data_IF_163819107559
#
_entry.id   IF_163819107559
#
_cell.length_a   1.000
_cell.length_b   1.000
_cell.length_c   1.000
_cell.angle_alpha   90.00
_cell.angle_beta   90.00
_cell.angle_gamma   90.00
#
_symmetry.space_group_name_H-M   'P 1'
#
loop_
_entity.id
_entity.type
_entity.pdbx_description
1 polymer ?
#
# COMPACT_ATOMS: atom_id res chain seq x y z
N UNK A 1 -18.75 22.40 -10.26
CA UNK A 1 -18.50 22.40 -9.03
C UNK A 1 -17.52 20.61 -8.88
N UNK A 2 -16.52 20.86 -8.47
CA UNK A 2 -16.36 19.30 -8.09
C UNK A 2 -17.46 18.57 -6.95
N UNK A 3 -17.79 17.33 -7.51
CA UNK A 3 -19.01 16.85 -6.83
C UNK A 3 -17.86 15.47 -5.36
N UNK A 4 -18.56 15.99 -4.14
CA UNK A 4 -17.93 15.29 -3.35
C UNK A 4 -19.14 14.31 -2.52
N UNK A 5 -18.83 13.10 -2.74
CA UNK A 5 -19.85 12.50 -1.41
C UNK A 5 -19.35 11.72 -0.41
N UNK A 6 -19.97 11.93 0.42
CA UNK A 6 -19.48 11.70 1.64
C UNK A 6 -20.14 10.10 1.86
N UNK A 7 -19.83 8.81 1.84
CA UNK A 7 -19.96 7.55 1.96
C UNK A 7 -19.73 7.14 3.42
N UNK A 8 -21.23 6.99 3.78
CA UNK A 8 -21.76 6.37 5.74
C UNK A 8 -22.35 5.52 5.76
N UNK A 9 -21.67 4.63 6.07
CA UNK A 9 -22.32 3.43 6.77
C UNK A 9 -22.76 3.21 8.28
N UNK A 10 -23.84 3.00 8.26
CA UNK A 10 -24.92 2.90 9.51
C UNK A 10 -25.70 1.79 9.58
N UNK A 11 -25.98 1.29 11.38
CA UNK A 11 -26.33 0.24 11.38
C UNK A 11 -26.40 0.32 12.83
N UNK A 12 -28.33 0.67 13.24
CA UNK A 12 -28.32 0.92 14.42
C UNK A 12 -28.42 2.32 15.39
N UNK A 13 -28.20 3.06 14.36
CA UNK A 13 -27.50 4.52 14.16
C UNK A 13 -28.62 5.68 14.28
N UNK A 14 -29.67 5.28 14.69
CA UNK A 14 -31.52 5.96 14.45
C UNK A 14 -30.93 7.54 14.81
N UNK A 15 -30.81 7.70 16.16
CA UNK A 15 -30.22 8.94 17.06
C UNK A 15 -28.70 9.75 16.02
N UNK A 16 -27.60 9.18 15.76
CA UNK A 16 -26.53 9.59 15.36
C UNK A 16 -27.39 9.99 13.92
N UNK A 17 -27.98 9.33 12.78
CA UNK A 17 -28.12 9.60 11.36
C UNK A 17 -28.91 11.04 11.60
N UNK A 18 -29.99 11.08 12.09
CA UNK A 18 -30.42 12.56 12.55
C UNK A 18 -29.98 13.71 13.00
N UNK A 19 -29.00 13.36 13.52
CA UNK A 19 -28.12 14.58 14.13
C UNK A 19 -26.72 14.98 13.07
N UNK A 20 -26.60 14.14 12.69
CA UNK A 20 -25.19 14.13 11.44
C UNK A 20 -25.84 14.73 10.85
N UNK A 21 -26.80 14.26 9.95
CA UNK A 21 -27.74 14.55 8.41
C UNK A 21 -27.99 16.47 8.93
N UNK A 22 -28.20 16.65 9.90
CA UNK A 22 -28.59 18.36 9.94
C UNK A 22 -27.44 19.15 10.07
N UNK A 23 -26.09 18.57 11.06
CA UNK A 23 -24.75 18.96 10.51
C UNK A 23 -24.53 19.29 9.54
N UNK A 24 -24.43 17.90 9.35
CA UNK A 24 -24.08 18.05 7.58
C UNK A 24 -24.22 18.82 6.31
N UNK A 25 -25.58 18.83 6.48
CA UNK A 25 -26.14 19.78 5.38
C UNK A 25 -26.74 21.47 5.75
N UNK A 26 -26.50 21.39 6.94
CA UNK A 26 -26.90 23.18 7.60
C UNK A 26 -25.63 23.75 7.78
N UNK A 27 -25.26 23.14 8.40
CA UNK A 27 -23.84 23.91 9.14
C UNK A 27 -22.43 23.76 8.08
N UNK A 28 -22.37 22.79 7.62
CA UNK A 28 -20.79 22.22 7.01
C UNK A 28 -21.17 22.73 5.57
N UNK A 29 -22.05 21.83 4.91
CA UNK A 29 -21.88 21.81 3.63
C UNK A 29 -21.74 23.43 3.01
N UNK A 30 -22.46 24.12 3.36
CA UNK A 30 -22.93 25.41 2.68
C UNK A 30 -21.48 25.91 2.54
N UNK A 31 -20.59 25.61 3.75
CA UNK A 31 -19.34 26.71 3.72
C UNK A 31 -18.27 25.81 3.01
N UNK A 32 -18.69 25.03 2.06
CA UNK A 32 -17.58 23.65 1.30
C UNK A 32 -17.46 24.31 -0.10
N UNK A 33 -16.67 24.82 -1.09
CA UNK A 33 -16.74 25.18 -2.37
C UNK A 33 -16.95 23.98 -3.24
N UNK A 34 -17.47 22.98 -3.03
CA UNK A 34 -17.98 22.24 -3.80
C UNK A 34 -19.21 21.67 -3.29
N UNK A 35 -19.63 20.33 -4.31
CA UNK A 35 -21.47 20.56 -4.36
C UNK A 35 -21.18 18.59 -3.68
N UNK A 36 -21.73 18.73 -2.57
CA UNK A 36 -21.52 17.77 -1.47
C UNK A 36 -23.11 17.43 -1.17
N UNK A 37 -22.85 15.94 -1.15
CA UNK A 37 -23.66 14.55 -1.31
C UNK A 37 -23.61 13.85 -0.14
N UNK A 38 -24.33 13.66 0.41
CA UNK A 38 -24.48 12.39 1.79
C UNK A 38 -25.15 10.94 1.30
N UNK A 39 -24.37 9.67 0.74
CA UNK A 39 -24.91 8.65 1.10
C UNK A 39 -24.87 8.16 2.24
N UNK A 40 -25.78 7.92 2.64
CA UNK A 40 -26.82 6.48 3.68
C UNK A 40 -26.33 4.56 2.88
N UNK A 41 -25.56 4.60 3.72
CA UNK A 41 -25.51 2.90 3.42
C UNK A 41 -26.28 2.23 4.60
N UNK A 42 -27.39 1.64 4.46
CA UNK A 42 -27.91 1.32 5.54
C UNK A 42 -27.32 -0.50 5.87
N UNK A 43 -27.76 -0.85 6.79
CA UNK A 43 -27.20 -2.73 6.74
C UNK A 43 -28.55 -3.27 7.68
N UNK A 44 -29.37 -2.72 6.77
CA UNK A 44 -30.87 -3.47 7.43
C UNK A 44 -30.92 -3.06 9.07
N UNK A 45 -30.77 -2.31 9.63
CA UNK A 45 -31.60 -1.58 10.98
C UNK A 45 -32.31 -2.01 11.11
N UNK A 46 -32.91 -2.06 12.81
CA UNK A 46 -33.94 -2.49 13.33
C UNK A 46 -34.53 -1.62 14.19
N UNK A 47 -33.81 0.00 14.18
CA UNK A 47 -33.72 0.41 15.14
C UNK A 47 -34.44 2.16 15.13
N UNK A 48 -35.18 1.64 13.94
CA UNK A 48 -35.48 3.29 12.82
C UNK A 48 -34.35 4.27 12.03
N UNK A 49 -33.29 3.56 11.74
CA UNK A 49 -31.98 4.16 11.09
C UNK A 49 -32.57 4.39 9.89
N UNK A 50 -32.97 3.32 9.04
CA UNK A 50 -33.50 3.43 7.14
C UNK A 50 -34.64 4.31 7.67
N UNK A 51 -35.85 4.64 8.08
CA UNK A 51 -36.74 5.32 8.34
C UNK A 51 -36.24 7.00 8.31
N UNK A 52 -35.04 7.01 9.39
CA UNK A 52 -34.50 7.99 9.66
C UNK A 52 -34.08 8.84 8.34
N UNK A 53 -33.18 8.09 7.89
CA UNK A 53 -31.87 8.27 6.42
C UNK A 53 -33.08 8.36 5.45
N UNK A 54 -34.23 8.02 4.98
CA UNK A 54 -35.57 8.08 3.99
C UNK A 54 -35.91 9.47 4.35
N UNK A 55 -36.32 9.95 5.31
CA UNK A 55 -37.04 10.79 5.65
C UNK A 55 -35.92 12.04 5.45
N UNK A 56 -35.00 12.15 5.87
CA UNK A 56 -33.25 12.95 5.87
C UNK A 56 -33.35 13.16 3.95
N UNK A 57 -33.49 12.22 3.29
CA UNK A 57 -33.51 12.62 1.82
C UNK A 57 -34.92 12.95 1.11
N UNK A 58 -35.83 13.22 1.82
CA UNK A 58 -37.08 13.58 0.92
C UNK A 58 -36.79 15.05 1.45
N UNK A 59 -36.13 15.49 3.26
CA UNK A 59 -35.81 16.77 3.66
C UNK A 59 -34.75 17.30 2.26
N UNK A 60 -33.69 17.21 2.14
CA UNK A 60 -32.66 17.28 1.93
C UNK A 60 -32.45 16.52 0.10
N UNK A 61 -32.37 17.47 -0.69
CA UNK A 61 -32.15 17.06 -2.16
C UNK A 61 -30.30 16.63 -2.63
N UNK A 62 -29.87 16.67 -1.53
CA UNK A 62 -28.05 16.10 -1.37
C UNK A 62 -28.17 15.21 -0.62
N UNK A 63 -29.17 14.35 -0.10
CA UNK A 63 -29.41 13.46 0.89
C UNK A 63 -29.85 12.23 0.03
N UNK A 64 -28.95 10.81 0.25
CA UNK A 64 -29.21 9.93 -0.40
C UNK A 64 -29.01 8.40 0.38
N UNK A 65 -29.79 7.56 -0.04
CA UNK A 65 -30.07 6.22 1.22
C UNK A 65 -29.68 5.00 0.17
N UNK A 66 -29.22 4.11 0.32
CA UNK A 66 -29.25 2.74 -0.52
C UNK A 66 -28.84 1.65 1.08
N UNK A 67 -29.49 0.26 0.38
CA UNK A 67 -30.07 -0.79 1.25
C UNK A 67 -28.76 -1.49 0.92
N UNK A 68 -27.84 -1.74 1.92
CA UNK A 68 -26.57 -2.88 2.03
C UNK A 68 -27.28 -4.38 1.44
N UNK A 69 -26.57 -4.58 0.63
CA UNK A 69 -26.89 -5.91 0.01
C UNK A 69 -26.13 -7.37 0.81
N UNK A 70 -24.46 -6.84 0.96
CA UNK A 70 -23.84 -7.85 1.83
C UNK A 70 -23.82 -7.59 3.26
N UNK A 71 -23.74 -8.30 4.13
CA UNK A 71 -23.13 -7.54 5.65
C UNK A 71 -21.90 -7.71 5.24
N UNK A 72 -21.44 -6.85 6.09
CA UNK A 72 -19.58 -6.09 6.60
C UNK A 72 -19.81 -4.75 6.07
N UNK A 73 -18.54 -4.48 7.15
CA UNK A 73 -17.87 -2.96 6.69
C UNK A 73 -17.76 -2.81 5.63
N UNK A 74 -17.01 -3.02 4.85
CA UNK A 74 -15.99 -3.49 3.79
C UNK A 74 -17.34 -3.17 2.77
N UNK A 75 -18.57 -4.16 2.94
CA UNK A 75 -19.71 -3.94 1.54
C UNK A 75 -20.46 -2.92 1.80
N UNK A 76 -20.71 -2.19 2.77
CA UNK A 76 -21.09 -1.08 3.02
C UNK A 76 -20.23 0.21 1.99
N UNK A 77 -19.38 0.39 2.56
CA UNK A 77 -18.09 1.17 1.43
C UNK A 77 -18.36 1.10 0.16
N UNK A 78 -17.93 -0.44 -0.02
CA UNK A 78 -17.84 -0.48 -2.05
C UNK A 78 -19.01 -0.44 -2.13
N UNK A 79 -20.06 -1.52 -1.96
CA UNK A 79 -21.81 -0.75 -2.50
C UNK A 79 -21.88 0.85 -2.48
N UNK A 80 -21.34 1.79 -1.11
CA UNK A 80 -21.66 2.82 -1.33
C UNK A 80 -20.51 3.81 -2.06
N UNK A 81 -19.78 3.36 -2.45
CA UNK A 81 -18.67 3.62 -3.63
C UNK A 81 -18.94 3.45 -4.80
N UNK A 82 -19.59 2.33 -5.19
CA UNK A 82 -20.41 2.08 -6.49
C UNK A 82 -21.12 3.13 -7.01
N UNK A 83 -22.23 3.13 -6.10
CA UNK A 83 -23.31 4.01 -6.24
C UNK A 83 -22.72 5.22 -6.30
N UNK A 84 -22.08 5.66 -5.21
CA UNK A 84 -21.77 7.18 -5.85
C UNK A 84 -20.98 7.35 -7.08
N UNK A 85 -19.93 6.63 -7.50
CA UNK A 85 -19.03 6.58 -8.88
C UNK A 85 -20.52 6.32 -9.96
N UNK A 86 -21.64 5.74 -9.84
CA UNK A 86 -22.24 5.17 -10.95
C UNK A 86 -23.05 5.96 -11.13
N UNK A 87 -23.90 5.83 -10.00
CA UNK A 87 -25.43 6.66 -9.94
C UNK A 87 -25.14 8.46 -9.88
N UNK A 88 -24.45 9.09 -8.50
CA UNK A 88 -24.40 10.10 -8.39
C UNK A 88 -22.95 10.84 -8.95
N UNK A 89 -22.13 10.24 -9.99
CA UNK A 89 -21.09 10.80 -10.64
C UNK A 89 -20.01 11.50 -9.95
N UNK A 90 -20.12 11.01 -8.78
CA UNK A 90 -18.73 12.03 -8.07
C UNK A 90 -17.34 11.49 -8.52
N UNK A 91 -17.12 13.10 -8.00
CA UNK A 91 -15.52 12.96 -8.75
C UNK A 91 -14.43 13.06 -7.95
N UNK A 92 -15.33 12.70 -6.46
CA UNK A 92 -14.53 12.26 -5.01
C UNK A 92 -15.32 11.85 -3.99
N UNK A 93 -14.90 10.93 -3.29
CA UNK A 93 -15.75 10.00 -2.28
C UNK A 93 -14.67 10.32 -0.36
N UNK A 94 -15.41 10.75 0.18
CA UNK A 94 -15.37 10.91 1.77
C UNK A 94 -15.71 9.52 2.21
N UNK A 95 -14.55 8.54 3.00
CA UNK A 95 -15.53 8.01 3.88
C UNK A 95 -15.67 8.18 5.54
N UNK A 96 -16.74 8.38 6.09
CA UNK A 96 -17.47 8.92 7.48
C UNK A 96 -17.73 7.99 8.12
N UNK A 97 -17.42 7.61 9.19
CA UNK A 97 -18.41 6.78 10.22
C UNK A 97 -19.45 7.80 10.51
N UNK A 98 -20.82 7.50 10.86
CA UNK A 98 -21.84 7.70 11.66
C UNK A 98 -22.07 8.19 13.11
N UNK A 99 -20.79 7.87 13.60
CA UNK A 99 -20.93 7.83 15.14
C UNK A 99 -20.00 9.09 15.64
N UNK A 100 -19.83 10.14 15.15
CA UNK A 100 -19.41 11.50 15.50
C UNK A 100 -17.94 11.70 15.92
N UNK A 101 -17.06 10.23 15.76
CA UNK A 101 -15.86 10.09 15.86
C UNK A 101 -14.69 10.89 15.08
N UNK A 102 -15.56 10.69 13.95
CA UNK A 102 -15.16 11.88 12.86
C UNK A 102 -16.26 13.31 12.95
N UNK A 103 -15.16 14.35 13.89
CA UNK A 103 -16.29 15.37 13.86
C UNK A 103 -16.42 16.07 12.27
N UNK A 104 -17.69 16.39 12.24
CA UNK A 104 -17.97 17.38 10.67
C UNK A 104 -17.35 18.32 10.50
N UNK A 105 -16.79 19.35 11.03
CA UNK A 105 -15.69 20.10 11.06
C UNK A 105 -14.76 20.28 10.24
N UNK A 106 -14.59 18.66 10.49
CA UNK A 106 -13.22 18.06 9.40
C UNK A 106 -13.27 17.75 7.81
N UNK A 107 -14.94 17.41 7.85
CA UNK A 107 -14.94 17.69 6.28
C UNK A 107 -14.25 18.63 5.55
N UNK A 108 -14.87 20.03 5.70
CA UNK A 108 -14.29 21.34 5.21
C UNK A 108 -12.87 20.65 4.97
N UNK A 109 -11.26 21.06 5.72
CA UNK A 109 -10.28 21.10 5.35
C UNK A 109 -9.68 19.70 4.85
N UNK A 110 -10.77 18.63 4.47
CA UNK A 110 -10.32 17.44 3.75
C UNK A 110 -10.53 17.45 2.50
N UNK A 111 -12.10 17.81 2.05
CA UNK A 111 -12.64 18.74 1.06
C UNK A 111 -11.62 20.06 -0.10
N UNK A 112 -10.95 20.87 1.18
CA UNK A 112 -9.84 21.83 0.68
C UNK A 112 -8.30 21.40 0.28
N UNK A 113 -8.29 20.04 0.85
CA UNK A 113 -7.18 19.51 0.57
C UNK A 113 -7.54 18.45 -0.49
N UNK A 114 -8.47 18.07 -1.13
CA UNK A 114 -8.32 17.59 -2.63
C UNK A 114 -8.26 18.39 -3.79
N UNK A 115 -9.21 20.17 -3.22
CA UNK A 115 -9.63 21.20 -4.75
C UNK A 115 -8.24 21.51 -4.65
N UNK A 116 -7.09 21.79 -3.67
CA UNK A 116 -5.47 21.99 -3.91
C UNK A 116 -5.06 20.81 -4.85
N UNK A 117 -5.56 20.16 -5.34
CA UNK A 117 -5.01 18.88 -5.67
C UNK A 117 -4.70 17.91 -5.37
N UNK A 118 -4.86 17.89 -4.27
CA UNK A 118 -4.33 15.98 -3.74
C UNK A 118 -5.46 15.11 -4.45
N UNK A 119 -5.11 14.13 -4.21
CA UNK A 119 -5.77 12.97 -5.11
C UNK A 119 -6.15 11.67 -4.05
N UNK A 120 -5.76 12.18 -2.85
CA UNK A 120 -6.26 10.87 -1.61
C UNK A 120 -5.56 12.04 -0.47
N UNK A 121 -6.76 12.08 0.29
CA UNK A 121 -6.38 13.03 1.66
C UNK A 121 -6.86 11.83 2.73
N UNK A 122 -5.77 12.11 3.86
CA UNK A 122 -6.21 11.10 5.08
C UNK A 122 -6.03 12.21 6.37
N UNK A 123 -7.78 11.53 7.21
CA UNK A 123 -7.65 12.50 8.49
C UNK A 123 -6.70 12.27 9.50
N UNK A 124 -5.74 12.21 9.68
CA UNK A 124 -4.32 12.32 10.47
C UNK A 124 -4.11 12.24 12.33
N UNK A 125 -4.89 11.38 12.91
CA UNK A 125 -4.50 11.68 14.39
C UNK A 125 -2.80 11.81 14.71
N UNK A 126 -1.98 11.55 14.35
CA UNK A 126 -0.84 11.28 14.49
C UNK A 126 0.71 12.91 13.70
N UNK A 127 0.04 13.67 13.13
CA UNK A 127 0.37 15.31 12.86
C UNK A 127 0.05 15.94 13.99
N UNK A 128 0.87 17.32 13.33
CA UNK A 128 0.40 18.52 14.45
C UNK A 128 -0.94 18.81 14.07
N UNK A 129 -1.48 19.20 14.98
CA UNK A 129 -3.39 19.37 14.89
C UNK A 129 -3.85 18.18 15.04
N UNK A 130 -3.44 17.21 14.99
CA UNK A 130 -3.98 16.12 15.11
C UNK A 130 -4.33 15.32 16.67
N UNK A 131 -5.30 14.13 17.08
CA UNK A 131 -5.29 13.76 18.23
C UNK A 131 -6.12 12.98 18.74
N UNK A 132 -5.27 11.91 19.30
CA UNK A 132 -6.22 10.86 19.88
C UNK A 132 -7.62 11.63 21.17
N UNK A 133 -8.57 10.86 21.68
CA UNK A 133 -9.28 11.04 22.47
C UNK A 133 -8.65 10.75 23.68
N UNK A 134 -8.65 12.32 24.63
CA UNK A 134 -8.00 12.04 26.24
C UNK A 134 -8.77 11.00 26.66
N UNK A 135 -9.94 10.76 26.82
CA UNK A 135 -10.47 9.76 27.64
C UNK A 135 -10.11 8.30 27.70
N UNK A 136 -9.16 7.98 26.64
CA UNK A 136 -8.80 6.86 26.19
C UNK A 136 -7.98 5.91 27.09
N UNK A 137 -8.29 5.31 27.55
CA UNK A 137 -6.97 3.97 28.48
C UNK A 137 -5.81 4.15 27.64
N UNK A 138 -4.78 4.44 28.70
CA UNK A 138 -3.33 4.09 28.01
C UNK A 138 -3.06 3.30 27.43
N UNK A 139 -3.76 1.80 27.44
CA UNK A 139 -3.57 0.55 26.74
C UNK A 139 -4.27 0.47 25.50
N UNK A 140 -5.49 1.37 25.29
CA UNK A 140 -6.42 1.53 23.82
C UNK A 140 -4.85 2.81 22.69
N UNK A 141 -4.93 3.52 23.55
CA UNK A 141 -3.61 4.69 23.19
C UNK A 141 -2.81 4.02 22.59
N UNK A 142 -1.89 3.23 23.29
CA UNK A 142 -0.26 2.33 22.80
C UNK A 142 -1.12 1.23 22.33
N UNK A 143 -2.23 0.78 21.97
CA UNK A 143 -2.85 -0.23 20.65
C UNK A 143 -2.71 0.61 19.16
N UNK A 144 -3.47 1.56 19.71
CA UNK A 144 -3.66 2.24 18.15
C UNK A 144 -1.92 2.67 17.64
N UNK A 145 -1.02 3.50 18.95
CA UNK A 145 -0.07 3.67 17.77
C UNK A 145 0.81 2.80 17.63
N UNK A 146 0.72 1.83 18.03
CA UNK A 146 1.65 -0.06 17.86
C UNK A 146 0.73 -0.39 16.68
N UNK A 147 0.09 -0.25 16.74
CA UNK A 147 -0.99 -0.93 15.62
C UNK A 147 -0.66 -0.06 14.26
N UNK A 148 -0.19 1.31 14.33
CA UNK A 148 -0.37 2.38 12.71
C UNK A 148 1.25 1.91 12.99
N UNK A 149 1.84 2.00 13.64
CA UNK A 149 3.63 2.13 13.82
C UNK A 149 3.73 0.33 12.68
N UNK A 150 3.43 -0.86 13.41
CA UNK A 150 3.16 -1.58 12.45
C UNK A 150 2.68 -2.00 11.49
N UNK A 151 1.57 -1.33 10.59
CA UNK A 151 1.25 -1.29 8.98
C UNK A 151 2.48 -0.28 9.02
N UNK A 152 2.58 0.72 8.96
CA UNK A 152 3.89 1.72 8.29
C UNK A 152 4.85 1.06 8.19
N UNK A 153 5.42 0.24 8.83
CA UNK A 153 6.82 -0.98 8.61
C UNK A 153 7.03 -1.64 7.73
N UNK A 154 5.51 -2.54 7.95
CA UNK A 154 5.47 -3.85 6.94
C UNK A 154 5.36 -3.74 5.37
N UNK A 155 4.31 -2.02 5.32
CA UNK A 155 4.33 -1.57 3.88
C UNK A 155 5.49 -0.80 3.49
N UNK A 156 6.27 -0.38 4.64
CA UNK A 156 7.55 0.24 4.19
C UNK A 156 7.33 1.71 3.81
N UNK A 157 5.80 2.34 4.73
CA UNK A 157 5.50 3.97 4.35
C UNK A 157 6.02 4.68 5.24
N UNK A 158 7.04 5.41 5.71
CA UNK A 158 6.90 6.18 6.78
C UNK A 158 6.85 7.89 6.12
N UNK A 159 6.40 7.86 5.32
CA UNK A 159 5.88 9.11 5.05
C UNK A 159 4.12 9.51 5.21
N UNK A 160 3.42 8.90 5.21
CA UNK A 160 2.29 9.20 6.33
C UNK A 160 2.09 8.00 7.43
N UNK A 161 1.87 9.23 8.33
CA UNK A 161 1.79 9.39 9.64
C UNK A 161 0.46 8.44 10.12
N UNK A 162 -0.76 8.35 8.95
CA UNK A 162 -2.30 7.39 10.32
C UNK A 162 -2.54 6.38 9.33
N UNK A 163 -1.71 5.22 8.88
CA UNK A 163 -2.33 4.43 7.96
C UNK A 163 -3.97 3.58 8.56
N UNK A 164 -3.98 4.04 9.72
CA UNK A 164 -5.70 3.06 10.80
C UNK A 164 -6.57 4.20 10.92
N UNK A 165 -6.78 5.37 9.88
CA UNK A 165 -7.48 6.32 10.24
C UNK A 165 -9.03 5.60 9.00
N UNK A 166 -10.31 5.49 9.95
CA UNK A 166 -10.93 5.63 8.60
C UNK A 166 -11.79 6.93 7.62
N UNK A 167 -11.00 8.11 8.05
CA UNK A 167 -11.57 9.43 7.69
C UNK A 167 -10.49 9.80 6.50
N UNK A 168 -11.26 9.31 4.97
CA UNK A 168 -10.00 9.50 4.05
C UNK A 168 -11.14 9.96 2.74
N UNK A 169 -10.47 10.38 1.77
CA UNK A 169 -11.07 11.53 0.94
C UNK A 169 -10.13 10.82 -0.47
N UNK A 170 -10.96 10.08 -1.50
CA UNK A 170 -10.27 9.85 -2.45
C UNK A 170 -10.92 10.39 -3.86
N UNK A 171 -10.40 10.77 -4.48
CA UNK A 171 -10.73 10.91 -6.13
C UNK A 171 -10.66 9.78 -6.74
N UNK A 172 -11.73 9.81 -7.26
CA UNK A 172 -12.65 8.79 -8.36
C UNK A 172 -12.00 8.87 -9.76
N UNK A 173 -11.49 9.23 -10.37
CA UNK A 173 -10.61 9.43 -11.68
C UNK A 173 -8.99 9.29 -11.13
N UNK A 174 -8.65 8.09 -11.83
CA UNK A 174 -7.20 7.86 -11.83
C UNK A 174 -6.62 7.27 -10.46
N UNK A 175 -7.75 7.22 -9.15
CA UNK A 175 -7.29 6.47 -8.02
C UNK A 175 -8.62 5.29 -7.78
N UNK A 176 -9.81 5.82 -7.11
CA UNK A 176 -10.96 4.61 -7.41
C UNK A 176 -11.32 3.71 -8.22
N UNK A 177 -11.32 4.03 -9.48
CA UNK A 177 -11.37 3.83 -10.81
C UNK A 177 -10.54 2.37 -11.41
N UNK A 178 -9.66 2.67 -10.81
CA UNK A 178 -8.27 1.58 -11.15
C UNK A 178 -8.32 0.47 -9.99
N UNK A 179 -9.32 0.34 -8.90
CA UNK A 179 -9.56 -0.27 -7.72
C UNK A 179 -10.75 -1.52 -8.33
N UNK A 180 -10.06 -2.35 -8.43
CA UNK A 180 -11.46 -3.59 -8.17
C UNK A 180 -12.29 -3.46 -6.98
N UNK A 181 -13.08 -2.42 -6.77
CA UNK A 181 -13.71 -2.60 -5.28
C UNK A 181 -14.09 -3.76 -4.75
N UNK A 182 -15.17 -4.37 -6.01
CA UNK A 182 -15.51 -5.92 -5.48
C UNK A 182 -14.36 -6.93 -4.86
N UNK A 183 -13.36 -7.12 -5.67
CA UNK A 183 -12.34 -7.69 -5.60
C UNK A 183 -11.04 -7.27 -4.38
N UNK A 184 -11.43 -6.60 -3.40
CA UNK A 184 -10.88 -6.18 -2.53
C UNK A 184 -11.08 -7.21 -1.10
N UNK A 185 -9.91 -7.49 -0.12
CA UNK A 185 -9.94 -8.73 0.43
C UNK A 185 -10.62 -8.22 1.72
N UNK A 186 -10.98 -9.04 2.42
CA UNK A 186 -12.00 -9.40 3.64
C UNK A 186 -13.15 -8.30 3.86
N UNK A 187 -13.71 -7.94 2.86
CA UNK A 187 -14.89 -7.09 3.01
C UNK A 187 -16.29 -7.33 4.03
N UNK A 188 -15.85 -8.72 4.82
CA UNK A 188 -16.38 -8.77 5.74
C UNK A 188 -16.09 -7.80 6.94
N UNK A 189 -15.02 -7.88 6.90
CA UNK A 189 -14.15 -7.43 8.31
C UNK A 189 -13.39 -6.09 8.11
N UNK A 190 -13.24 -5.16 9.42
CA UNK A 190 -12.33 -3.95 9.03
C UNK A 190 -11.34 -3.94 8.02
N UNK A 191 -10.30 -4.94 8.00
CA UNK A 191 -9.15 -5.68 7.64
C UNK A 191 -8.97 -5.20 5.67
N UNK A 192 -10.56 -5.00 5.58
CA UNK A 192 -10.66 -4.14 3.78
C UNK A 192 -10.07 -2.94 4.04
N UNK A 193 -10.19 -1.99 4.83
CA UNK A 193 -9.49 -0.84 5.20
C UNK A 193 -7.77 -0.85 4.78
N UNK A 194 -7.46 -1.38 4.61
CA UNK A 194 -6.06 -1.55 4.31
C UNK A 194 -5.78 -2.26 2.97
N UNK A 195 -5.92 -2.69 2.34
CA UNK A 195 -6.34 -3.08 0.87
C UNK A 195 -6.49 -1.74 0.71
N UNK A 196 -7.86 -1.30 0.48
CA UNK A 196 -8.07 -0.02 -0.13
C UNK A 196 -7.37 1.45 0.22
N UNK A 197 -6.53 1.33 1.20
CA UNK A 197 -5.68 2.50 1.73
C UNK A 197 -4.32 2.18 0.74
N UNK A 198 -3.66 0.58 0.67
CA UNK A 198 -2.69 0.53 -0.13
C UNK A 198 -2.92 0.35 -1.41
N UNK A 199 -4.12 0.23 -2.17
CA UNK A 199 -4.33 0.18 -3.87
C UNK A 199 -4.69 2.17 -3.90
N UNK A 200 -4.88 2.82 -3.38
CA UNK A 200 -5.32 4.15 -3.58
C UNK A 200 -3.74 4.63 -3.33
N UNK A 201 -3.13 4.25 -2.65
CA UNK A 201 -1.95 5.14 -2.31
C UNK A 201 -1.01 4.60 -3.28
N UNK A 202 -1.34 3.82 -4.29
CA UNK A 202 -0.51 3.00 -4.83
C UNK A 202 -0.79 3.44 -6.28
N UNK A 203 -2.12 4.59 -6.46
CA UNK A 203 -2.99 4.69 -7.37
C UNK A 203 -2.68 6.45 -7.65
N UNK A 204 -2.78 6.99 -6.24
CA UNK A 204 -2.53 8.59 -6.32
C UNK A 204 -1.08 9.03 -6.28
N UNK A 205 -0.80 10.13 -7.19
CA UNK A 205 0.52 10.64 -7.53
C UNK A 205 0.43 12.00 -6.24
N UNK A 206 -0.60 12.55 -5.44
CA UNK A 206 -0.23 13.16 -4.60
C UNK A 206 -0.79 12.92 -3.25
N UNK A 207 -0.59 12.46 -2.68
CA UNK A 207 -1.15 11.85 -0.81
C UNK A 207 -0.93 13.06 0.31
N UNK A 208 -1.69 13.32 0.90
CA UNK A 208 -1.72 14.71 1.63
C UNK A 208 -2.76 14.32 3.15
N UNK A 209 -1.98 14.66 4.11
CA UNK A 209 -2.59 14.37 5.72
C UNK A 209 -3.07 15.66 6.57
N UNK A 210 -4.09 15.76 6.23
CA UNK A 210 -5.12 16.93 7.05
C UNK A 210 -5.31 16.44 8.77
N UNK A 211 -4.88 17.71 9.72
CA UNK A 211 -5.03 16.58 11.14
C UNK A 211 -6.65 16.35 11.78
N UNK A 212 -6.66 15.67 12.60
CA UNK A 212 -7.95 14.89 12.51
C UNK A 212 -7.77 14.67 14.17
N UNK A 213 -8.88 15.47 14.59
CA UNK A 213 -9.21 15.43 16.29
C UNK A 213 -10.01 14.41 16.15
N UNK A 214 -9.68 12.76 16.85
CA UNK A 214 -10.83 12.30 16.87
C UNK A 214 -11.10 12.49 17.94
N UNK A 215 -12.56 11.83 17.93
CA UNK A 215 -13.56 12.39 19.21
C UNK A 215 -13.76 10.81 20.11
N UNK A 216 -14.28 10.78 21.14
CA UNK A 216 -14.86 9.80 21.93
C UNK A 216 -16.21 9.74 21.30
N UNK A 217 -16.85 7.92 21.51
CA UNK A 217 -17.92 7.24 20.75
C UNK A 217 -18.98 8.17 22.08
N UNK A 218 -20.26 8.90 21.68
CA UNK A 218 -20.95 9.42 22.46
C UNK A 218 -21.50 8.43 23.27
N UNK A 219 -22.36 6.89 22.51
CA UNK A 219 -22.98 5.95 23.10
C UNK A 219 -22.31 4.47 23.08
N UNK A 220 -21.64 4.31 22.14
CA UNK A 220 -21.93 2.57 22.11
C UNK A 220 -20.20 1.76 21.94
N UNK A 221 -20.32 1.13 22.81
CA UNK A 221 -19.39 0.13 22.56
C UNK A 221 -18.72 -0.36 21.06
N UNK A 222 -16.73 -0.54 21.31
CA UNK A 222 -15.93 -0.86 19.88
C UNK A 222 -16.48 -1.65 19.84
N UNK A 223 -17.31 -1.82 18.28
CA UNK A 223 -17.42 -3.24 17.26
C UNK A 223 -15.71 -3.44 17.01
N UNK A 224 -14.59 -2.99 17.11
CA UNK A 224 -13.55 -3.34 16.83
C UNK A 224 -12.96 -4.05 18.16
N UNK A 225 -12.75 -5.56 17.40
CA UNK A 225 -12.01 -6.82 18.82
C UNK A 225 -10.97 -7.46 17.95
N UNK A 226 -10.21 -7.70 18.38
CA UNK A 226 -8.74 -9.12 18.90
C UNK A 226 -9.14 -9.33 17.40
N UNK A 227 -9.91 -10.05 16.97
CA UNK A 227 -9.80 -10.76 15.65
C UNK A 227 -9.99 -9.88 14.42
N UNK A 228 -10.85 -8.80 15.05
CA UNK A 228 -10.48 -7.95 13.46
C UNK A 228 -8.72 -7.31 13.66
N UNK A 229 -8.17 -6.84 14.58
CA UNK A 229 -6.94 -6.38 14.55
C UNK A 229 -5.86 -7.39 13.93
N UNK A 230 -5.99 -8.85 14.04
CA UNK A 230 -5.17 -10.07 13.68
C UNK A 230 -5.09 -10.22 12.11
N UNK A 231 -7.02 -9.73 12.01
CA UNK A 231 -7.25 -9.90 10.10
C UNK A 231 -6.29 -8.66 9.57
N UNK A 232 -6.27 -7.43 10.39
CA UNK A 232 -5.80 -6.46 9.55
C UNK A 232 -4.55 -6.70 9.50
N UNK A 233 -3.36 -6.92 10.77
CA UNK A 233 -2.18 -7.03 10.29
C UNK A 233 -1.88 -8.42 9.62
N UNK A 234 -2.76 -9.23 9.70
CA UNK A 234 -2.12 -10.50 8.47
C UNK A 234 -2.64 -9.68 7.19
N UNK A 235 -3.43 -9.15 6.36
CA UNK A 235 -3.70 -8.14 5.79
C UNK A 235 -2.64 -7.14 5.10
N UNK A 236 -2.10 -6.71 6.30
CA UNK A 236 -0.78 -6.13 6.10
C UNK A 236 0.10 -6.34 5.64
N UNK A 237 0.72 -7.69 6.51
CA UNK A 237 1.63 -8.75 5.92
C UNK A 237 1.62 -9.21 4.27
N UNK A 238 0.73 -9.72 4.28
CA UNK A 238 0.11 -10.03 2.87
C UNK A 238 0.25 -9.31 1.51
N UNK A 239 0.00 -8.06 1.97
CA UNK A 239 -0.14 -7.05 0.78
C UNK A 239 1.70 -6.05 0.96
N UNK A 240 2.45 -5.77 2.12
CA UNK A 240 3.99 -6.01 2.06
C UNK A 240 4.82 -6.91 1.47
N UNK A 241 4.30 -7.99 1.57
CA UNK A 241 5.14 -9.07 1.08
C UNK A 241 4.66 -9.28 -0.63
N UNK A 242 3.51 -8.61 -1.16
CA UNK A 242 3.02 -8.90 -2.27
C UNK A 242 3.59 -7.55 -3.18
N UNK A 243 3.83 -6.69 -2.11
CA UNK A 243 4.70 -5.33 -2.78
C UNK A 243 5.91 -5.31 -3.28
N UNK A 244 6.70 -6.23 -2.62
CA UNK A 244 7.60 -6.76 -2.63
C UNK A 244 8.58 -7.99 -2.98
N UNK A 245 7.05 -8.85 -3.53
CA UNK A 245 7.44 -10.05 -4.05
C UNK A 245 8.60 -10.28 -5.03
N UNK A 246 8.71 -9.19 -5.94
CA UNK A 246 9.44 -9.41 -7.11
C UNK A 246 10.72 -9.14 -6.67
N UNK A 247 11.30 -8.66 -5.39
CA UNK A 247 12.56 -8.55 -4.99
C UNK A 247 12.71 -9.44 -3.89
N UNK A 248 11.85 -10.36 -3.15
CA UNK A 248 11.54 -11.62 -2.43
C UNK A 248 12.39 -12.33 -3.74
N UNK A 249 11.37 -12.97 -4.65
CA UNK A 249 11.87 -13.97 -5.77
C UNK A 249 13.58 -13.63 -6.33
N UNK A 250 13.75 -12.76 -6.35
CA UNK A 250 14.97 -11.78 -7.27
C UNK A 250 15.51 -12.25 -5.79
N UNK A 251 15.83 -12.54 -4.72
CA UNK A 251 17.07 -12.59 -3.70
C UNK A 251 16.79 -14.48 -4.19
N UNK A 252 15.81 -15.11 -4.03
CA UNK A 252 15.75 -16.48 -3.83
C UNK A 252 15.96 -17.00 -5.19
N UNK A 253 16.21 -16.62 -6.61
CA UNK A 253 16.63 -16.62 -7.40
C UNK A 253 18.23 -16.69 -7.33
N UNK A 254 18.85 -15.31 -6.61
CA UNK A 254 20.62 -15.20 -6.43
C UNK A 254 20.70 -16.34 -5.72
N UNK A 255 20.04 -16.84 -4.74
CA UNK A 255 20.85 -17.90 -3.60
C UNK A 255 20.79 -19.39 -4.30
N UNK A 256 19.69 -19.81 -4.89
CA UNK A 256 19.55 -20.59 -6.02
C UNK A 256 21.04 -20.89 -6.63
N UNK A 257 21.09 -19.75 -7.07
CA UNK A 257 22.35 -19.61 -8.45
C UNK A 257 23.54 -19.52 -7.29
N UNK A 258 23.80 -19.57 -6.12
CA UNK A 258 24.33 -19.68 -5.44
C UNK A 258 24.63 -21.28 -5.09
N UNK A 259 23.98 -21.91 -5.30
CA UNK A 259 24.06 -23.26 -5.13
C UNK A 259 24.22 -24.17 -6.09
N UNK A 260 23.72 -23.53 -7.16
CA UNK A 260 23.87 -23.97 -8.58
C UNK A 260 25.44 -23.61 -8.94
N UNK A 261 26.09 -22.63 -8.31
CA UNK A 261 27.63 -22.16 -8.52
C UNK A 261 28.41 -23.97 -7.54
N UNK A 262 28.15 -23.85 -6.49
CA UNK A 262 28.84 -24.48 -5.49
C UNK A 262 28.29 -26.13 -6.01
N UNK A 263 27.64 -26.72 -5.80
CA UNK A 263 27.20 -27.96 -6.68
C UNK A 263 28.32 -28.28 -7.71
N UNK A 264 28.18 -26.88 -8.91
CA UNK A 264 28.20 -27.31 -10.44
C UNK A 264 29.88 -27.44 -9.96
N UNK A 265 30.41 -26.58 -9.46
CA UNK A 265 32.16 -26.63 -8.82
C UNK A 265 32.13 -27.82 -8.65
N UNK A 266 31.85 -28.48 -7.13
CA UNK A 266 31.80 -29.72 -6.62
C UNK A 266 31.85 -30.58 -7.62
N UNK A 267 31.31 -30.83 -8.32
CA UNK A 267 30.54 -31.81 -9.42
C UNK A 267 32.18 -31.77 -10.42
N UNK A 268 32.16 -30.67 -10.99
CA UNK A 268 33.29 -30.65 -12.55
C UNK A 268 34.21 -30.68 -11.87
N UNK A 269 34.96 -30.52 -10.56
CA UNK A 269 36.16 -30.89 -10.05
C UNK A 269 36.66 -32.58 -10.02
N UNK A 270 35.26 -33.16 -9.19
CA UNK A 270 34.94 -34.49 -8.99
C UNK A 270 35.69 -34.98 -10.70
N UNK A 271 34.76 -34.62 -11.78
CA UNK A 271 35.45 -35.01 -13.01
C UNK A 271 36.81 -34.87 -13.71
N UNK A 272 37.54 -33.82 -12.70
CA UNK A 272 38.99 -34.18 -13.03
C UNK A 272 38.99 -32.79 -13.65
N UNK A 273 38.36 -31.50 -13.70
CA UNK A 273 38.71 -30.52 -14.25
C UNK A 273 39.42 -29.51 -13.28
N UNK A 274 40.62 -28.69 -13.75
CA UNK A 274 41.11 -27.30 -12.96
C UNK A 274 40.43 -26.75 -12.41
N UNK A 275 40.60 -26.31 -11.34
CA UNK A 275 39.87 -25.78 -10.55
C UNK A 275 39.70 -23.94 -11.48
N UNK A 276 40.38 -23.72 -11.96
CA UNK A 276 40.11 -22.23 -13.09
C UNK A 276 38.90 -22.99 -13.79
N UNK A 277 39.08 -23.86 -14.74
CA UNK A 277 37.90 -24.29 -15.65
C UNK A 277 36.69 -24.76 -14.89
N UNK A 278 36.79 -25.20 -13.76
CA UNK A 278 36.16 -25.95 -13.25
C UNK A 278 35.03 -24.28 -12.20
N UNK A 279 35.07 -23.37 -12.04
CA UNK A 279 35.17 -22.48 -11.16
C UNK A 279 34.35 -21.42 -12.52
N UNK A 280 35.22 -21.23 -13.48
CA UNK A 280 34.71 -20.33 -14.64
C UNK A 280 33.02 -21.09 -15.61
N UNK A 281 33.17 -22.59 -15.33
CA UNK A 281 32.05 -23.18 -16.20
C UNK A 281 31.05 -23.01 -14.89
N UNK A 282 31.18 -23.73 -13.73
CA UNK A 282 30.13 -23.68 -12.50
C UNK A 282 29.66 -21.85 -12.68
N UNK A 283 30.33 -21.33 -12.72
CA UNK A 283 29.64 -19.40 -12.58
C UNK A 283 29.04 -19.44 -13.58
N UNK A 284 29.52 -19.93 -15.13
CA UNK A 284 28.26 -19.52 -16.11
C UNK A 284 26.85 -20.33 -15.87
N UNK A 285 27.17 -21.37 -15.32
CA UNK A 285 26.04 -22.63 -15.18
C UNK A 285 24.97 -21.33 -13.85
N UNK A 286 25.89 -21.07 -13.25
CA UNK A 286 25.29 -19.86 -12.15
C UNK A 286 23.99 -19.10 -12.45
N UNK A 287 24.76 -17.80 -13.74
CA UNK A 287 23.87 -17.42 -14.66
C UNK A 287 23.26 -17.39 -15.46
N UNK A 288 23.58 -18.32 -16.01
CA UNK A 288 22.02 -18.94 -17.18
C UNK A 288 20.87 -19.18 -15.91
N UNK A 289 21.36 -20.35 -14.81
CA UNK A 289 20.33 -20.70 -14.35
C UNK A 289 19.03 -19.25 -13.89
N UNK A 290 20.32 -18.50 -12.97
CA UNK A 290 19.87 -16.96 -12.60
C UNK A 290 18.97 -15.90 -13.59
N UNK A 291 19.22 -16.19 -15.46
CA UNK A 291 18.35 -15.72 -16.18
C UNK A 291 17.36 -16.45 -16.25
N UNK A 292 17.66 -17.69 -16.71
CA UNK A 292 16.21 -18.09 -16.64
C UNK A 292 15.25 -18.09 -15.66
N UNK A 293 15.57 -18.47 -14.67
CA UNK A 293 14.45 -18.62 -13.59
C UNK A 293 14.26 -16.74 -13.17
N UNK A 294 14.74 -15.79 -13.71
CA UNK A 294 14.56 -14.48 -13.32
C UNK A 294 13.22 -14.29 -14.57
N UNK A 295 13.63 -15.04 -15.86
CA UNK A 295 12.46 -14.72 -16.75
C UNK A 295 11.28 -15.13 -16.60
N UNK A 296 11.78 -16.68 -16.50
CA UNK A 296 10.24 -17.47 -16.23
C UNK A 296 9.25 -17.29 -14.97
N UNK A 297 9.79 -16.77 -13.98
CA UNK A 297 9.09 -16.23 -12.83
C UNK A 297 9.49 -15.35 -12.06
N UNK A 298 10.64 -14.64 -11.95
CA UNK A 298 10.97 -13.11 -10.91
C UNK A 298 10.45 -12.25 -12.23
N UNK A 299 10.54 -11.93 -13.33
CA UNK A 299 9.49 -10.96 -13.91
C UNK A 299 9.08 -11.77 -15.34
N UNK A 300 7.65 -12.83 -14.89
CA UNK A 300 6.70 -13.66 -15.69
C UNK A 300 6.18 -12.79 -16.23
N UNK A 301 5.72 -11.50 -16.17
CA UNK A 301 4.97 -10.40 -16.71
C UNK A 301 5.11 -9.86 -17.44
N UNK A 302 6.54 -9.60 -17.71
CA UNK A 302 7.39 -9.22 -18.75
C UNK A 302 8.64 -10.11 -19.59
N UNK A 303 8.50 -11.60 -19.45
CA UNK A 303 8.83 -12.86 -20.41
C UNK A 303 9.25 -12.35 -21.95
N UNK A 304 10.71 -12.24 -22.07
CA UNK A 304 11.61 -12.53 -22.87
C UNK A 304 11.26 -13.94 -23.68
N UNK A 305 10.67 -13.95 -24.91
CA UNK A 305 10.27 -14.83 -25.62
C UNK A 305 11.08 -15.06 -26.66
N UNK A 306 11.47 -13.73 -27.75
CA UNK A 306 12.13 -13.64 -28.94
C UNK A 306 13.81 -14.36 -29.05
N UNK A 307 14.22 -15.05 -29.29
CA UNK A 307 15.43 -15.88 -29.44
C UNK A 307 16.36 -14.30 -29.67
N UNK A 308 16.25 -13.59 -30.26
CA UNK A 308 16.95 -12.69 -30.67
C UNK A 308 17.45 -11.27 -29.49
N UNK A 309 16.34 -11.66 -28.57
CA UNK A 309 15.69 -10.19 -27.31
C UNK A 309 16.46 -11.38 -25.94
N UNK A 310 16.23 -12.75 -26.11
CA UNK A 310 17.03 -13.80 -25.60
C UNK A 310 18.79 -13.34 -25.69
N UNK A 311 19.13 -13.82 -26.14
CA UNK A 311 20.58 -13.32 -26.59
C UNK A 311 21.11 -11.98 -26.53
N UNK A 312 20.53 -10.67 -26.42
CA UNK A 312 20.74 -9.49 -26.44
C UNK A 312 20.76 -8.92 -25.02
N UNK A 313 19.29 -9.56 -24.15
CA UNK A 313 19.23 -9.32 -23.16
C UNK A 313 20.71 -9.92 -21.98
N UNK A 314 20.40 -11.75 -22.25
CA UNK A 314 21.48 -12.59 -21.63
C UNK A 314 23.28 -11.84 -21.75
N UNK A 315 22.79 -11.34 -23.10
CA UNK A 315 24.32 -10.81 -23.05
C UNK A 315 24.93 -9.26 -21.90
N UNK A 316 23.29 -8.81 -21.63
CA UNK A 316 23.51 -7.42 -20.96
C UNK A 316 23.67 -8.06 -19.50
N UNK A 317 22.71 -9.01 -19.09
CA UNK A 317 22.52 -9.87 -18.13
C UNK A 317 24.18 -10.45 -17.56
N UNK A 318 25.26 -10.86 -18.32
CA UNK A 318 26.21 -11.13 -18.83
C UNK A 318 26.97 -10.11 -18.10
N UNK A 319 27.07 -9.37 -18.93
CA UNK A 319 27.93 -7.81 -18.57
C UNK A 319 27.62 -7.12 -17.30
N UNK A 320 26.54 -7.07 -16.91
CA UNK A 320 25.85 -6.78 -15.67
C UNK A 320 26.44 -7.57 -14.27
N UNK A 321 26.60 -8.99 -14.65
CA UNK A 321 27.62 -9.95 -13.35
C UNK A 321 28.71 -9.69 -13.08
N UNK A 322 29.72 -9.13 -14.29
CA UNK A 322 31.02 -8.83 -14.06
C UNK A 322 30.72 -7.42 -12.79
N UNK A 323 29.91 -6.83 -13.04
CA UNK A 323 29.96 -5.91 -11.58
C UNK A 323 30.38 -6.30 -10.43
N UNK A 324 29.70 -7.42 -9.74
CA UNK A 324 30.02 -8.29 -8.59
C UNK A 324 31.60 -8.13 -8.33
N UNK A 325 31.63 -8.65 -9.67
CA UNK A 325 33.45 -9.53 -9.73
C UNK A 325 34.46 -8.45 -9.55
N UNK A 326 34.22 -7.13 -9.87
CA UNK A 326 34.87 -5.63 -9.67
C UNK A 326 34.96 -5.31 -8.60
N UNK A 327 33.80 -4.65 -7.82
CA UNK A 327 33.40 -4.40 -6.61
C UNK A 327 33.33 -5.03 -5.53
N UNK A 328 33.35 -6.78 -5.45
CA UNK A 328 33.39 -6.96 -4.35
C UNK A 328 35.14 -6.75 -3.75
N UNK A 329 36.14 -7.63 -4.56
CA UNK A 329 37.72 -7.29 -4.00
C UNK A 329 37.72 -5.54 -4.00
N UNK A 330 37.13 -4.43 -4.06
CA UNK A 330 36.97 -3.40 -4.08
C UNK A 330 36.43 -3.16 -2.60
N UNK A 331 35.39 -3.47 -2.41
CA UNK A 331 35.17 -3.19 -0.92
C UNK A 331 35.42 -3.98 0.17
N UNK A 332 36.04 -5.07 -0.11
CA UNK A 332 37.01 -5.61 0.89
C UNK A 332 38.29 -5.74 1.24
N UNK A 333 38.84 -5.03 -0.02
CA UNK A 333 40.20 -4.37 -0.02
C UNK A 333 40.33 -3.31 0.62
N UNK A 334 39.23 -2.41 0.77
CA UNK A 334 39.02 -0.81 1.55
C UNK A 334 39.23 -1.36 2.89
N UNK A 335 37.93 -2.37 3.17
CA UNK A 335 37.38 -2.48 4.41
C UNK A 335 38.96 -3.13 5.12
N UNK A 336 39.59 -4.49 4.83
CA UNK A 336 40.64 -4.70 5.55
C UNK A 336 41.91 -3.79 5.52
N UNK A 337 41.60 -2.47 4.80
CA UNK A 337 42.76 -1.51 5.10
C UNK A 337 42.01 -0.35 6.02
N UNK A 338 41.07 -0.73 5.98
CA UNK A 338 40.70 0.81 7.08
C UNK A 338 40.35 0.30 8.82
N UNK A 339 40.08 -0.93 8.44
CA UNK A 339 39.75 -1.71 9.68
C UNK A 339 40.31 -3.12 10.32
N UNK A 340 41.20 -3.18 9.62
CA UNK A 340 42.74 -3.97 9.49
C UNK A 340 42.14 -5.48 8.96
N UNK A 341 43.22 -6.27 8.38
CA UNK A 341 43.24 -7.45 7.92
C UNK A 341 42.86 -8.43 8.50
N UNK A 342 42.01 -9.02 9.06
CA UNK A 342 40.92 -10.01 9.36
C UNK A 342 40.19 -10.67 8.74
N UNK A 343 39.97 -12.47 9.10
CA UNK A 343 38.95 -13.16 8.77
C UNK A 343 37.29 -12.23 9.16
N UNK A 344 37.42 -11.77 10.16
CA UNK A 344 35.53 -10.81 10.16
C UNK A 344 35.35 -10.05 9.46
N UNK A 345 36.54 -8.84 9.15
CA UNK A 345 36.57 -7.85 8.39
C UNK A 345 36.62 -7.77 7.15
N UNK A 346 36.64 -9.50 6.76
CA UNK A 346 36.85 -9.53 5.12
C UNK A 346 35.29 -10.13 4.98
N UNK A 347 34.90 -11.27 5.97
CA UNK A 347 33.45 -11.91 6.13
C UNK A 347 32.48 -10.43 5.93
N UNK A 348 32.73 -9.43 7.26
CA UNK A 348 31.98 -8.16 7.06
C UNK A 348 32.12 -7.44 5.81
N UNK A 349 32.96 -7.42 5.59
CA UNK A 349 32.94 -6.51 3.63
C UNK A 349 32.52 -7.30 3.03
N UNK A 350 32.61 -8.85 2.87
CA UNK A 350 32.19 -9.38 1.36
C UNK A 350 30.34 -8.73 1.79
N UNK A 351 29.77 -9.48 2.59
CA UNK A 351 28.54 -9.12 3.10
C UNK A 351 27.92 -8.06 3.00
N UNK A 352 29.12 -6.89 3.40
CA UNK A 352 28.48 -5.57 2.70
C UNK A 352 28.41 -5.26 1.20
N UNK A 353 29.30 -5.98 0.78
CA UNK A 353 29.31 -5.41 -0.85
C UNK A 353 28.29 -6.63 -1.43
N UNK A 354 28.04 -7.64 -1.35
CA UNK A 354 26.52 -8.55 -1.59
C UNK A 354 25.67 -7.65 -0.92
N UNK A 355 25.01 -7.35 0.27
CA UNK A 355 23.92 -7.17 0.42
C UNK A 355 23.31 -5.65 0.24
N UNK A 356 24.56 -4.54 0.53
CA UNK A 356 24.41 -3.46 0.25
C UNK A 356 24.97 -2.74 -1.10
N UNK A 357 25.56 -3.45 -2.00
CA UNK A 357 25.64 -2.90 -3.35
C UNK A 357 25.47 -3.77 -4.33
N UNK A 358 26.22 -4.86 -4.53
CA UNK A 358 25.59 -5.70 -5.50
C UNK A 358 24.17 -6.53 -6.04
N UNK A 359 23.80 -6.54 -4.71
CA UNK A 359 22.06 -6.90 -5.06
C UNK A 359 21.40 -5.76 -4.92
N UNK A 360 21.13 -4.49 -4.28
CA UNK A 360 20.84 -3.66 -5.07
C UNK A 360 20.94 -3.04 -6.59
N UNK A 361 22.24 -2.80 -6.91
CA UNK A 361 22.85 -2.70 -8.03
C UNK A 361 21.79 -3.56 -9.13
N UNK A 362 22.37 -4.61 -8.69
CA UNK A 362 21.91 -5.86 -10.15
C UNK A 362 20.10 -5.70 -10.17
N UNK A 363 19.51 -5.50 -8.67
CA UNK A 363 18.41 -5.23 -8.86
C UNK A 363 17.48 -4.31 -9.87
N UNK A 364 18.22 -2.95 -9.81
CA UNK A 364 17.94 -1.89 -9.98
C UNK A 364 18.42 -1.76 -12.16
N UNK A 365 19.65 -2.70 -12.23
CA UNK A 365 19.76 -3.23 -13.42
C UNK A 365 18.57 -3.71 -14.26
N UNK A 366 18.32 -4.58 -13.65
CA UNK A 366 17.26 -5.76 -13.84
C UNK A 366 16.17 -5.23 -14.27
N UNK A 367 15.13 -4.16 -13.24
CA UNK A 367 14.44 -3.24 -13.74
C UNK A 367 14.36 -2.64 -14.84
N UNK A 368 15.44 -1.82 -15.15
CA UNK A 368 15.73 -0.87 -15.92
C UNK A 368 15.93 -1.04 -17.51
N UNK A 369 17.12 -1.92 -17.47
CA UNK A 369 17.09 -2.03 -18.64
C UNK A 369 17.02 -3.55 -19.34
N UNK A 370 17.12 -4.76 -18.73
CA UNK A 370 17.10 -5.92 -18.66
C UNK A 370 15.30 -6.29 -19.32
N UNK A 371 14.46 -6.29 -18.30
CA UNK A 371 12.98 -6.62 -17.66
C UNK A 371 12.34 -5.58 -18.22
N UNK A 372 13.06 -4.16 -18.01
CA UNK A 372 12.26 -2.89 -18.20
C UNK A 372 10.62 -2.37 -17.35
N UNK A 373 10.90 -3.06 -16.25
CA UNK A 373 9.45 -2.98 -15.25
C UNK A 373 9.62 -1.39 -14.66
N UNK A 374 10.58 -0.60 -14.57
CA UNK A 374 10.70 0.31 -14.07
C UNK A 374 10.87 1.06 -15.58
N UNK A 375 10.12 2.50 -14.82
CA UNK A 375 10.06 3.76 -15.64
C UNK A 375 11.34 4.42 -16.11
N UNK A 376 12.32 4.69 -16.78
CA UNK A 376 13.71 5.44 -16.23
C UNK A 376 13.28 6.99 -15.82
N UNK A 377 14.29 7.06 -14.72
CA UNK A 377 13.48 8.54 -14.37
C UNK A 377 13.74 9.18 -15.67
N UNK A 378 12.69 10.76 -15.33
CA UNK A 378 12.66 11.72 -16.60
C UNK A 378 14.03 12.64 -16.90
N UNK A 379 15.15 12.47 -15.55
CA UNK A 379 16.12 12.92 -15.70
C UNK A 379 17.08 12.52 -16.57
N UNK A 380 17.45 11.31 -17.17
CA UNK A 380 17.73 10.61 -18.19
C UNK A 380 16.86 10.60 -19.66
N UNK A 381 16.27 11.43 -19.99
CA UNK A 381 15.90 11.43 -20.89
C UNK A 381 16.56 12.85 -21.94
N UNK A 382 17.48 12.29 -22.00
CA UNK A 382 17.97 13.59 -23.31
C UNK A 382 16.89 13.83 -24.56
N UNK A 383 16.18 15.39 -24.21
CA UNK A 383 15.00 15.45 -25.14
C UNK A 383 15.37 15.09 -26.61
#
# INVERSE_FOLDING_TARGET
MEKVVIVMPAWNEVENIKSMVEVLTQDEFPKIGADMQLLIVDNHSTDGTAEAAEDASKKYNNVHIIQQKNSGLGWAYVSGMQYAIDELKADAILEMDADFQHPPRFVKPMVEAYLSGAEYVIGSRYIEGGSVPKEWAASRKAISFFGNLFIRTVLLNFKIHDLTTGFRLSKVRGVLDKIELVKLRDLDKFAYKVDLLYQSLKNSKKTVEVPLEFASRTKDKSKFNWKEMVATFKLAIILGIKDKQRFIKFGVVGFTGFLVNYLGLEFLKRMGLTTYWATLFATEMSIISNFILNNIWTFKDKTITSVKDVIMQFAKFNLSSLFAVIVQPLVVNGATTLFGDTSLIRLAGLLFALFLVVVPYNYIVYNLFIWRTWKIPKFFKRD
#
